data_IF_883287867181
#
_entry.id   IF_883287867181
#
_cell.length_a   1.000
_cell.length_b   1.000
_cell.length_c   1.000
_cell.angle_alpha   90.00
_cell.angle_beta   90.00
_cell.angle_gamma   90.00
#
_symmetry.space_group_name_H-M   'P 1'
#
loop_
_entity.id
_entity.type
_entity.pdbx_description
1 polymer ?
#
# COMPACT_ATOMS: atom_id res chain seq x y z
N UNK A 1 0.48 -8.68 14.83
CA UNK A 1 1.34 -7.69 14.54
C UNK A 1 0.58 -6.86 13.63
N UNK A 2 0.45 -7.27 12.50
CA UNK A 2 0.20 -6.52 11.18
C UNK A 2 -1.09 -5.70 11.33
N UNK A 3 -2.04 -6.50 11.98
CA UNK A 3 -3.53 -5.85 12.62
C UNK A 3 -3.57 -5.01 13.49
N UNK A 4 -2.57 -5.02 14.19
CA UNK A 4 -2.76 -4.20 15.60
C UNK A 4 -1.43 -2.51 14.80
N UNK A 5 -0.86 -2.67 13.87
CA UNK A 5 -0.46 -1.76 13.25
C UNK A 5 -1.19 -0.91 12.43
N UNK A 6 -2.00 -1.29 11.45
CA UNK A 6 -3.01 -1.15 10.84
C UNK A 6 -4.10 -0.46 11.49
N UNK A 7 -4.66 -0.78 12.40
CA UNK A 7 -5.67 -0.63 13.27
C UNK A 7 -5.16 0.75 14.20
N UNK A 8 -3.98 1.08 14.48
CA UNK A 8 -3.45 1.89 15.67
C UNK A 8 -3.24 3.29 14.41
N UNK A 9 -2.52 3.18 13.21
CA UNK A 9 -2.41 4.09 11.90
C UNK A 9 -3.89 4.38 11.53
N UNK A 10 -5.22 3.33 11.42
CA UNK A 10 -6.54 3.86 10.96
C UNK A 10 -7.05 4.51 12.30
N UNK A 11 -6.48 4.83 13.64
CA UNK A 11 -7.00 5.70 14.41
C UNK A 11 -6.27 6.94 14.31
N UNK A 12 -5.99 6.87 13.34
CA UNK A 12 -4.95 8.26 13.05
C UNK A 12 -5.54 8.98 11.90
N UNK A 13 -6.27 8.37 11.29
CA UNK A 13 -6.60 8.40 9.79
C UNK A 13 -8.44 8.90 10.11
N UNK A 14 -8.81 10.47 10.24
CA UNK A 14 -10.25 10.27 10.26
C UNK A 14 -11.37 10.05 9.27
N UNK A 15 -10.52 9.52 8.01
CA UNK A 15 -11.22 8.91 6.84
C UNK A 15 -11.59 7.52 7.28
N UNK A 16 -10.58 6.77 8.35
CA UNK A 16 -10.78 5.09 8.43
C UNK A 16 -12.37 4.96 9.06
N UNK A 17 -12.68 3.74 8.69
CA UNK A 17 -14.25 2.79 9.28
C UNK A 17 -13.82 2.51 11.00
N UNK A 18 -12.79 2.04 10.98
CA UNK A 18 -12.65 1.48 12.14
C UNK A 18 -11.21 2.48 12.71
N UNK A 19 -11.41 2.80 13.76
CA UNK A 19 -10.75 4.04 14.73
C UNK A 19 -10.40 3.12 16.18
N UNK A 20 -9.45 2.62 16.15
CA UNK A 20 -9.00 2.08 17.80
C UNK A 20 -7.90 1.90 18.23
N UNK A 21 -7.78 3.17 18.68
CA UNK A 21 -6.27 3.45 19.04
C UNK A 21 -6.11 2.23 20.69
N UNK A 22 -7.17 1.77 21.21
CA UNK A 22 -6.52 0.77 21.92
C UNK A 22 -6.60 -0.88 22.30
N UNK A 23 -6.01 -0.78 20.30
CA UNK A 23 -6.20 -2.07 20.13
C UNK A 23 -4.65 -2.95 20.55
N UNK A 24 -4.67 -3.81 20.54
CA UNK A 24 -3.48 -4.85 21.25
C UNK A 24 -3.36 -6.40 20.96
N UNK A 25 -2.27 -7.02 20.59
CA UNK A 25 -2.03 -8.04 20.13
C UNK A 25 -3.13 -9.35 20.77
N UNK A 26 -3.12 -9.13 22.00
CA UNK A 26 -3.75 -9.84 22.85
C UNK A 26 -5.50 -10.09 22.63
N UNK A 27 -5.89 -8.72 22.16
CA UNK A 27 -7.25 -7.92 21.80
C UNK A 27 -7.20 -9.08 20.46
N UNK A 28 -6.59 -8.59 19.69
CA UNK A 28 -6.67 -9.55 18.12
C UNK A 28 -6.54 -11.02 18.22
N UNK A 29 -5.51 -11.91 19.26
CA UNK A 29 -5.69 -12.96 19.65
C UNK A 29 -7.09 -13.78 20.11
N UNK A 30 -7.46 -12.74 20.95
CA UNK A 30 -8.37 -13.18 21.57
C UNK A 30 -10.05 -13.20 20.68
N UNK A 31 -10.25 -12.03 19.65
CA UNK A 31 -10.93 -12.23 18.79
C UNK A 31 -11.61 -13.46 17.82
N UNK A 32 -12.78 -13.54 17.85
CA UNK A 32 -13.40 -14.64 17.51
C UNK A 32 -12.86 -15.23 16.18
N UNK A 33 -12.09 -16.51 15.91
CA UNK A 33 -11.79 -17.40 15.10
C UNK A 33 -12.19 -17.51 13.77
N UNK A 34 -12.46 -17.40 12.97
CA UNK A 34 -12.78 -17.19 11.26
C UNK A 34 -12.75 -18.81 10.66
N UNK A 35 -11.38 -18.56 10.68
CA UNK A 35 -10.63 -20.29 9.75
C UNK A 35 -9.73 -20.42 10.45
N UNK A 36 -9.23 -21.02 10.57
CA UNK A 36 -8.10 -21.59 11.25
C UNK A 36 -6.50 -21.18 10.43
N UNK A 37 -5.50 -20.18 10.80
CA UNK A 37 -5.38 -19.60 11.96
C UNK A 37 -5.86 -17.88 11.98
N UNK A 38 -6.94 -17.77 11.00
CA UNK A 38 -7.20 -16.43 10.61
C UNK A 38 -8.00 -16.50 11.74
N UNK A 39 -8.27 -14.86 12.49
CA UNK A 39 -9.09 -13.90 13.40
C UNK A 39 -10.02 -13.31 12.79
N UNK A 40 -11.11 -12.36 13.43
CA UNK A 40 -11.85 -11.98 13.17
C UNK A 40 -11.08 -10.04 12.79
N UNK A 41 -10.20 -9.72 13.94
CA UNK A 41 -9.57 -8.64 13.36
C UNK A 41 -8.25 -8.63 12.92
N UNK A 42 -8.06 -9.78 12.55
CA UNK A 42 -7.39 -9.83 11.09
C UNK A 42 -7.64 -9.53 9.77
N UNK A 43 -9.07 -9.02 9.72
CA UNK A 43 -10.08 -9.31 8.41
C UNK A 43 -10.44 -7.92 8.23
N UNK A 44 -10.38 -7.17 6.69
CA UNK A 44 -10.93 -5.67 6.91
C UNK A 44 -12.93 -5.87 7.03
N UNK A 45 -13.39 -4.13 7.17
CA UNK A 45 -14.48 -3.96 7.66
C UNK A 45 -15.50 -3.75 6.50
N UNK A 46 -16.23 -4.77 6.21
CA UNK A 46 -17.25 -3.72 4.95
C UNK A 46 -17.25 -2.70 4.88
N UNK A 47 -17.11 -1.51 3.98
CA UNK A 47 -17.25 -0.19 3.89
C UNK A 47 -18.09 0.41 3.48
N UNK A 48 -18.72 1.42 3.03
CA UNK A 48 -18.85 2.47 2.16
C UNK A 48 -17.83 3.45 2.13
N UNK A 49 -17.68 4.16 0.82
CA UNK A 49 -16.91 4.77 0.51
C UNK A 49 -16.97 5.19 -0.79
N UNK A 50 -15.86 6.26 -1.24
CA UNK A 50 -15.49 6.85 -2.72
C UNK A 50 -13.91 7.24 -2.89
N UNK A 51 -13.46 7.57 -3.81
CA UNK A 51 -12.45 7.97 -3.93
C UNK A 51 -12.23 8.98 -5.75
N UNK A 52 -11.92 9.90 -5.89
CA UNK A 52 -11.58 11.02 -7.20
C UNK A 52 -9.94 11.21 -6.89
N UNK A 53 -9.36 11.15 -8.24
CA UNK A 53 -8.09 11.56 -8.71
C UNK A 53 -8.47 12.24 -9.67
N UNK A 54 -7.67 13.61 -9.84
CA UNK A 54 -7.50 14.31 -10.68
C UNK A 54 -5.83 14.39 -11.11
N UNK A 55 -5.86 13.52 -12.33
CA UNK A 55 -4.80 14.05 -13.02
C UNK A 55 -4.61 15.07 -14.48
N UNK A 56 -3.70 15.65 -14.23
CA UNK A 56 -3.06 16.58 -14.96
C UNK A 56 -1.75 16.32 -15.84
N UNK A 57 -1.39 16.95 -16.88
CA UNK A 57 -0.47 17.05 -17.42
C UNK A 57 1.17 17.80 -16.93
N UNK A 58 2.22 17.90 -17.60
CA UNK A 58 3.30 18.58 -16.80
C UNK A 58 3.08 19.49 -16.95
N UNK A 59 2.20 20.92 -17.20
CA UNK A 59 1.93 21.88 -17.72
C UNK A 59 0.89 22.50 -16.40
N UNK A 60 0.00 21.68 -16.28
CA UNK A 60 -0.82 22.05 -15.14
C UNK A 60 -0.12 21.46 -13.57
N UNK A 61 0.62 20.89 -14.02
CA UNK A 61 1.52 20.27 -12.61
C UNK A 61 2.77 21.47 -12.52
N UNK A 62 2.98 21.85 -12.85
CA UNK A 62 4.18 23.24 -12.91
C UNK A 62 3.22 24.44 -13.18
N UNK A 63 1.92 24.53 -13.32
CA UNK A 63 0.96 25.84 -12.68
C UNK A 63 0.90 25.68 -11.47
N UNK A 64 0.29 24.60 -10.86
CA UNK A 64 -0.08 24.08 -9.57
C UNK A 64 1.05 24.43 -8.60
N UNK A 65 2.16 23.85 -8.71
CA UNK A 65 2.93 23.80 -7.92
C UNK A 65 3.78 25.63 -7.89
N UNK A 66 3.94 26.50 -9.03
CA UNK A 66 3.90 27.69 -8.67
C UNK A 66 2.80 28.75 -8.47
N UNK A 67 1.63 27.94 -7.90
CA UNK A 67 0.66 28.54 -6.91
C UNK A 67 0.52 28.03 -5.62
N UNK A 68 2.25 27.69 -5.37
CA UNK A 68 2.10 26.48 -3.79
C UNK A 68 1.83 25.64 -3.55
N UNK A 69 0.51 25.07 -4.54
CA UNK A 69 0.48 23.34 -3.83
C UNK A 69 1.19 22.64 -4.80
N UNK A 70 1.34 21.69 -3.26
CA UNK A 70 1.96 20.68 -3.54
C UNK A 70 1.40 19.23 -4.55
N UNK A 71 2.10 19.03 -5.50
CA UNK A 71 1.53 17.96 -6.50
C UNK A 71 2.48 16.50 -6.34
N UNK A 72 1.58 15.53 -6.74
CA UNK A 72 2.40 14.18 -6.57
C UNK A 72 2.41 13.55 -8.14
N UNK A 73 3.82 13.19 -8.61
CA UNK A 73 3.97 13.17 -9.43
C UNK A 73 3.95 11.66 -9.77
N UNK A 74 3.43 11.31 -11.39
CA UNK A 74 3.07 9.70 -11.20
C UNK A 74 4.88 8.79 -11.95
N UNK A 75 5.68 8.39 -11.36
CA UNK A 75 7.05 7.96 -11.62
C UNK A 75 6.58 6.56 -12.56
N UNK A 76 5.77 5.72 -12.12
CA UNK A 76 5.49 4.74 -13.08
C UNK A 76 4.13 3.67 -12.78
N UNK A 77 3.14 2.96 -13.51
CA UNK A 77 2.02 2.40 -13.04
C UNK A 77 2.27 1.51 -13.68
N UNK A 78 1.72 0.44 -13.48
CA UNK A 78 1.92 -1.48 -13.75
C UNK A 78 0.63 -2.08 -13.66
N UNK A 79 0.16 -2.97 -14.75
CA UNK A 79 -1.23 -3.50 -14.98
C UNK A 79 -0.43 -5.35 -14.86
N UNK A 80 -0.51 -6.17 -14.01
CA UNK A 80 -0.59 -8.42 -14.69
C UNK A 80 -1.70 -8.32 -14.19
N UNK A 81 -2.51 -9.16 -14.91
CA UNK A 81 -3.34 -10.48 -14.68
C UNK A 81 -2.85 -11.58 -14.94
N UNK A 82 -3.21 -12.63 -14.33
CA UNK A 82 -3.47 -14.02 -14.49
C UNK A 82 -4.88 -14.82 -14.24
N UNK A 83 -4.76 -16.03 -14.80
CA UNK A 83 -5.62 -16.83 -14.42
C UNK A 83 -6.20 -17.17 -13.59
N UNK A 84 -7.67 -17.11 -13.07
CA UNK A 84 -7.67 -17.65 -11.15
C UNK A 84 -7.41 -18.95 -11.07
N UNK A 85 -7.90 -19.82 -11.91
CA UNK A 85 -7.30 -21.54 -11.79
C UNK A 85 -6.79 -21.89 -12.76
N UNK A 86 -5.13 -22.45 -12.68
CA UNK A 86 -4.79 -23.25 -13.56
C UNK A 86 -3.77 -24.14 -12.99
N UNK A 87 -3.27 -25.10 -13.63
CA UNK A 87 -2.30 -25.70 -12.91
C UNK A 87 -1.02 -25.39 -12.43
N UNK A 88 -0.20 -25.96 -11.19
CA UNK A 88 0.77 -25.03 -10.70
C UNK A 88 0.77 -23.82 -10.14
N UNK A 89 -0.51 -23.00 -10.63
CA UNK A 89 -0.47 -21.54 -10.02
C UNK A 89 -0.81 -21.32 -8.69
N UNK A 90 1.15 -20.30 -8.23
CA UNK A 90 0.83 -19.89 -6.20
C UNK A 90 -0.38 -18.92 -6.32
N UNK A 91 -1.21 -19.39 -5.11
CA UNK A 91 -2.56 -18.56 -4.54
C UNK A 91 -1.54 -17.97 -3.65
N UNK A 92 -0.34 -18.26 -2.87
CA UNK A 92 0.27 -17.11 -1.89
C UNK A 92 0.84 -16.15 -2.53
N UNK A 93 1.97 -16.70 -3.55
CA UNK A 93 2.50 -15.42 -4.36
C UNK A 93 2.79 -15.58 -5.62
N UNK A 94 1.28 -14.95 -6.26
CA UNK A 94 0.98 -15.10 -7.57
C UNK A 94 1.96 -14.37 -8.67
N UNK A 95 2.29 -14.93 -9.81
CA UNK A 95 3.48 -14.26 -10.81
C UNK A 95 2.62 -13.41 -11.49
N UNK A 96 1.73 -12.73 -11.47
CA UNK A 96 1.11 -11.59 -12.12
C UNK A 96 1.39 -10.56 -11.14
N UNK A 97 1.59 -10.64 -9.91
CA UNK A 97 2.06 -9.30 -8.92
C UNK A 97 3.57 -9.37 -8.66
N UNK A 98 4.53 -10.63 -8.96
CA UNK A 98 5.31 -10.47 -8.92
C UNK A 98 6.20 -9.80 -10.35
N UNK A 99 5.48 -10.15 -11.44
CA UNK A 99 5.78 -9.21 -12.81
C UNK A 99 5.14 -7.90 -12.89
N UNK A 100 4.00 -7.77 -12.22
CA UNK A 100 3.60 -6.16 -11.66
C UNK A 100 4.80 -5.46 -11.34
N UNK A 101 5.22 -5.89 -10.23
CA UNK A 101 6.11 -5.44 -9.89
C UNK A 101 7.41 -4.41 -9.95
N UNK A 102 8.06 -6.26 -11.02
CA UNK A 102 8.92 -6.20 -12.02
C UNK A 102 8.97 -4.95 -12.64
N UNK A 103 7.77 -4.68 -13.52
CA UNK A 103 7.63 -4.10 -14.68
C UNK A 103 7.51 -2.59 -13.98
N UNK A 104 6.96 -2.35 -13.03
CA UNK A 104 6.46 -0.91 -12.05
C UNK A 104 7.97 -0.70 -11.77
N UNK A 105 8.89 -1.26 -10.93
CA UNK A 105 10.17 -0.52 -10.36
C UNK A 105 11.36 -0.44 -11.75
N UNK A 106 11.26 -1.23 -13.04
CA UNK A 106 11.89 -0.66 -13.97
C UNK A 106 11.20 0.34 -14.55
N UNK A 107 9.76 0.78 -14.68
CA UNK A 107 9.10 2.01 -15.05
C UNK A 107 9.64 3.16 -14.34
N UNK A 108 9.90 3.02 -12.91
CA UNK A 108 10.24 4.16 -12.42
C UNK A 108 11.61 4.15 -12.36
N UNK A 109 12.57 3.68 -12.70
CA UNK A 109 13.97 3.37 -12.75
C UNK A 109 14.34 3.39 -11.01
N UNK A 110 13.52 2.42 -10.34
CA UNK A 110 13.85 2.15 -8.89
C UNK A 110 14.73 0.25 -8.95
N UNK A 111 16.04 0.35 -8.39
CA UNK A 111 16.58 -0.88 -8.30
C UNK A 111 17.03 -2.08 -7.11
N UNK A 112 16.23 -0.68 -5.99
CA UNK A 112 16.41 -1.44 -4.58
C UNK A 112 15.15 -0.96 -4.05
N UNK A 113 13.74 -1.47 -4.39
CA UNK A 113 12.37 -0.71 -3.50
C UNK A 113 12.63 -0.37 -2.04
N UNK A 114 13.40 -0.90 -1.18
CA UNK A 114 13.23 -1.22 0.24
C UNK A 114 14.18 -0.28 0.19
N UNK A 115 15.29 0.30 -0.47
CA UNK A 115 15.76 1.64 0.11
C UNK A 115 15.26 3.04 -0.85
N UNK A 116 14.07 2.62 -2.21
CA UNK A 116 13.91 3.88 -2.79
C UNK A 116 12.95 4.27 -2.43
N UNK A 117 11.85 3.71 -1.84
CA UNK A 117 10.38 4.01 -1.23
C UNK A 117 10.62 4.17 0.10
N UNK A 118 9.57 5.21 0.28
CA UNK A 118 9.53 5.87 1.76
C UNK A 118 8.39 5.48 2.45
N UNK A 119 7.32 5.36 1.85
CA UNK A 119 5.79 4.60 1.76
C UNK A 119 5.29 4.08 1.09
N UNK A 120 4.42 2.44 1.55
CA UNK A 120 3.62 1.94 1.08
C UNK A 120 2.34 1.87 1.64
N UNK A 121 1.22 2.00 0.18
CA UNK A 121 -0.05 1.89 0.39
C UNK A 121 -0.28 0.51 -0.17
N UNK A 122 -0.10 -0.62 0.75
CA UNK A 122 -0.60 -2.05 0.08
C UNK A 122 -1.88 -2.65 0.78
N UNK A 123 -2.62 -2.80 -0.33
CA UNK A 123 -3.97 -3.66 -0.37
C UNK A 123 -4.05 -4.87 0.50
N UNK A 124 -4.06 -4.99 1.70
CA UNK A 124 -3.75 -6.13 2.66
C UNK A 124 -5.60 -5.98 3.33
N UNK A 125 -6.31 -7.38 2.95
CA UNK A 125 -7.27 -7.46 3.32
C UNK A 125 -7.54 -8.19 4.38
N UNK A 126 -6.74 -9.68 4.80
CA UNK A 126 -6.05 -10.21 5.63
C UNK A 126 -4.45 -9.70 6.23
N UNK A 127 -4.54 -9.48 7.82
CA UNK A 127 -3.00 -9.80 8.12
C UNK A 127 -2.19 -10.13 7.83
N UNK A 128 -2.15 -11.88 7.12
CA UNK A 128 -1.02 -12.80 6.55
C UNK A 128 -0.93 -12.05 5.05
N UNK A 129 -1.61 -11.48 4.33
CA UNK A 129 -0.98 -11.03 3.35
C UNK A 129 -0.12 -9.87 3.44
N UNK A 130 0.26 -8.98 4.26
CA UNK A 130 1.57 -7.82 4.39
C UNK A 130 2.60 -8.69 4.37
N UNK A 131 3.12 -9.94 4.86
CA UNK A 131 4.44 -10.33 4.88
C UNK A 131 4.44 -10.92 3.11
N UNK A 132 3.10 -11.46 2.89
CA UNK A 132 3.62 -11.92 1.29
C UNK A 132 3.59 -11.12 0.26
N UNK A 133 3.06 -10.05 0.65
CA UNK A 133 3.24 -8.72 -0.41
C UNK A 133 4.81 -8.18 -0.61
N UNK A 134 4.90 -8.00 0.77
CA UNK A 134 6.22 -7.51 1.30
C UNK A 134 7.66 -8.23 0.19
N UNK A 135 7.61 -9.63 0.26
CA UNK A 135 8.41 -10.62 -0.47
C UNK A 135 7.62 -10.51 -2.03
N UNK A 136 6.87 -10.70 -2.38
CA UNK A 136 6.29 -10.50 -3.63
C UNK A 136 6.35 -9.16 -4.58
N UNK A 137 6.12 -7.79 -3.81
CA UNK A 137 6.53 -6.49 -4.70
C UNK A 137 8.19 -6.28 -4.51
N UNK A 138 9.15 -7.63 -3.82
CA UNK A 138 10.68 -7.47 -3.72
C UNK A 138 11.12 -6.51 -2.19
N UNK A 139 10.51 -6.24 -1.63
CA UNK A 139 10.77 -5.43 0.02
C UNK A 139 11.44 -6.29 0.31
N UNK A 140 11.26 -8.03 0.57
CA UNK A 140 11.78 -8.53 1.58
C UNK A 140 12.39 -10.27 -0.03
N UNK A 141 13.05 -10.42 0.81
CA UNK A 141 13.32 -12.10 0.25
C UNK A 141 12.09 -13.30 0.30
N UNK A 142 11.96 -14.13 -0.44
CA UNK A 142 10.89 -14.56 -0.42
C UNK A 142 10.85 -15.39 1.44
N UNK A 143 10.08 -15.96 2.22
CA UNK A 143 10.07 -16.56 3.55
C UNK A 143 10.51 -15.50 4.58
N UNK A 144 10.85 -14.12 4.19
CA UNK A 144 11.67 -13.01 5.11
C UNK A 144 10.30 -12.04 5.17
N UNK A 145 8.95 -11.81 4.60
CA UNK A 145 8.22 -10.63 4.70
C UNK A 145 8.04 -10.39 6.10
N UNK A 146 8.03 -11.63 6.69
CA UNK A 146 7.41 -11.29 8.28
C UNK A 146 8.38 -10.62 9.19
N UNK A 147 9.61 -11.03 8.90
CA UNK A 147 10.70 -9.97 9.79
C UNK A 147 10.90 -8.68 9.93
N UNK A 148 10.33 -8.09 8.99
CA UNK A 148 9.99 -6.46 8.59
C UNK A 148 8.75 -6.26 9.64
N UNK A 149 7.71 -6.89 9.88
CA UNK A 149 6.50 -6.78 10.24
C UNK A 149 7.14 -7.03 12.38
N UNK A 150 7.91 -7.98 12.22
CA UNK A 150 7.90 -8.51 13.87
C UNK A 150 9.28 -6.98 14.29
N UNK A 151 10.22 -6.63 13.58
CA UNK A 151 11.11 -6.34 13.78
C UNK A 151 10.96 -4.13 13.76
N UNK A 152 9.34 -4.11 13.74
CA UNK A 152 8.64 -3.15 13.57
C UNK A 152 9.27 -2.39 12.20
N UNK A 153 9.35 -2.55 11.62
CA UNK A 153 10.35 -1.73 10.27
C UNK A 153 8.71 -1.69 9.57
N UNK A 154 7.86 -2.19 9.49
CA UNK A 154 6.77 -1.04 8.59
C UNK A 154 5.66 -0.80 9.20
N UNK A 155 6.31 0.05 10.51
CA UNK A 155 5.28 1.10 11.42
C UNK A 155 5.92 2.17 10.75
N UNK A 156 4.92 2.85 11.39
CA UNK A 156 5.25 4.71 11.14
C UNK A 156 6.83 4.90 11.57
N UNK A 157 7.79 5.55 11.30
CA UNK A 157 9.03 5.45 11.62
C UNK A 157 10.10 4.49 11.85
N UNK A 158 9.45 3.38 11.27
CA UNK A 158 10.31 2.29 10.80
C UNK A 158 11.30 2.16 9.11
N UNK A 159 11.77 1.43 8.47
CA UNK A 159 12.83 1.56 7.37
C UNK A 159 11.65 1.36 6.42
N UNK A 160 10.23 1.18 5.98
CA UNK A 160 9.36 0.79 5.24
C UNK A 160 7.94 0.87 5.70
N UNK A 161 7.60 2.25 6.14
CA UNK A 161 6.28 2.45 6.74
C UNK A 161 5.13 1.76 5.74
N UNK A 162 4.43 0.62 5.85
CA UNK A 162 3.43 0.12 5.23
C UNK A 162 2.05 0.65 6.16
N UNK A 163 1.07 1.00 5.28
CA UNK A 163 -0.27 1.08 5.47
C UNK A 163 -0.31 2.61 6.42
N UNK A 164 0.38 3.30 6.33
CA UNK A 164 -0.20 4.69 7.50
C UNK A 164 -1.58 5.12 7.84
N UNK A 165 -2.31 4.98 6.19
CA UNK A 165 -3.43 5.22 6.39
C UNK A 165 -4.11 4.31 7.45
N UNK A 166 -4.39 3.50 7.90
CA UNK A 166 -4.37 2.01 8.28
C UNK A 166 -4.71 1.03 7.30
N UNK A 167 -4.36 1.17 5.93
CA UNK A 167 -4.66 -0.21 5.03
C UNK A 167 -6.52 -0.32 4.81
N UNK A 168 -6.28 -1.00 3.99
CA UNK A 168 -7.82 -1.62 3.76
C UNK A 168 -8.29 -2.44 5.14
N UNK A 169 -7.45 -3.11 5.71
CA UNK A 169 -7.96 -2.96 7.53
C UNK A 169 -8.60 -2.81 7.90
N UNK A 170 -8.66 -1.37 7.79
CA UNK A 170 -9.00 -0.01 8.97
C UNK A 170 -10.24 0.50 8.07
N UNK A 171 -10.27 0.25 6.71
CA UNK A 171 -11.57 0.43 5.50
C UNK A 171 -11.58 0.37 4.22
N UNK A 172 -12.24 -0.81 4.18
CA UNK A 172 -12.58 -1.27 2.59
C UNK A 172 -13.50 -1.04 1.43
N UNK A 173 -14.26 0.34 1.35
CA UNK A 173 -14.73 0.10 -0.03
C UNK A 173 -14.15 -0.32 -1.30
N UNK A 174 -14.36 -1.87 -0.77
CA UNK A 174 -14.02 -2.69 -2.11
C UNK A 174 -13.60 -2.19 -3.84
N UNK A 175 -14.93 -1.73 -4.10
CA UNK A 175 -14.38 -0.72 -5.41
C UNK A 175 -13.53 0.44 -5.77
N UNK A 176 -13.44 1.49 -4.29
CA UNK A 176 -13.00 2.34 -4.59
C UNK A 176 -11.24 2.38 -4.18
N UNK A 177 -11.07 0.97 -3.27
CA UNK A 177 -9.78 0.27 -2.04
C UNK A 177 -8.82 0.88 -3.12
N UNK A 178 -8.58 0.34 -4.25
CA UNK A 178 -6.77 0.29 -5.05
C UNK A 178 -6.88 1.92 -5.38
N UNK A 179 -8.08 2.57 -6.03
CA UNK A 179 -7.70 4.42 -5.57
C UNK A 179 -7.42 4.82 -4.52
N UNK A 180 -8.01 4.66 -3.47
CA UNK A 180 -7.78 4.83 -1.99
C UNK A 180 -6.00 4.88 -2.19
N UNK A 181 -5.47 3.95 -2.23
CA UNK A 181 -4.26 3.91 -1.92
C UNK A 181 -3.30 4.37 -3.07
N UNK A 182 -4.03 4.49 -4.23
CA UNK A 182 -2.96 5.78 -5.24
C UNK A 182 -2.74 6.66 -4.06
N UNK A 183 -4.34 7.26 -4.31
CA UNK A 183 -4.34 8.55 -3.22
C UNK A 183 -4.07 9.34 -2.29
N UNK A 184 -3.72 7.75 -1.63
CA UNK A 184 -3.24 8.15 0.00
C UNK A 184 -1.16 8.26 -0.38
N UNK A 185 -0.63 7.57 -1.55
CA UNK A 185 0.40 7.45 -1.61
C UNK A 185 1.24 8.82 -1.52
N UNK A 186 -0.19 9.10 -3.17
CA UNK A 186 -0.16 10.56 -3.45
C UNK A 186 -0.34 11.80 -2.13
N UNK A 187 -0.82 11.58 -1.69
CA UNK A 187 -0.74 12.08 -0.10
C UNK A 187 0.27 12.97 0.82
N UNK A 188 1.28 11.16 0.83
CA UNK A 188 2.24 11.24 1.69
C UNK A 188 3.12 11.95 1.06
N UNK A 189 3.33 12.19 -0.45
CA UNK A 189 4.25 12.59 -0.68
C UNK A 189 4.13 14.19 -0.84
N UNK A 190 2.75 14.58 -1.31
CA UNK A 190 2.11 15.81 -1.26
C UNK A 190 2.79 16.27 0.55
N UNK A 191 2.47 15.44 1.20
CA UNK A 191 3.17 16.42 2.67
C UNK A 191 1.86 16.50 3.10
N UNK A 192 0.88 15.84 2.99
CA UNK A 192 -0.85 15.91 3.54
C UNK A 192 -1.52 15.35 4.35
N UNK A 193 -0.32 14.40 4.94
CA UNK A 193 -1.47 13.03 5.65
C UNK A 193 -1.79 13.33 7.06
N UNK A 194 -1.31 14.47 7.62
CA UNK A 194 -1.66 15.25 8.60
C UNK A 194 -1.23 14.08 9.67
N UNK A 195 -1.87 13.63 10.63
CA UNK A 195 -1.54 12.64 11.94
C UNK A 195 -1.01 11.49 11.77
N UNK A 196 -1.27 10.84 9.96
CA UNK A 196 -0.75 9.68 9.58
C UNK A 196 0.63 9.86 8.70
N UNK A 197 1.32 11.52 8.23
CA UNK A 197 2.46 11.51 7.57
C UNK A 197 3.70 10.98 7.88
N UNK A 198 4.08 10.03 7.07
CA UNK A 198 5.18 9.78 7.09
C UNK A 198 6.52 10.71 7.12
N UNK A 199 7.11 11.09 7.95
CA UNK A 199 8.36 12.06 7.93
C UNK A 199 9.14 11.83 6.57
N UNK A 200 9.72 13.09 5.78
CA UNK A 200 10.26 13.17 4.53
C UNK A 200 9.84 12.31 3.70
N UNK A 201 8.73 11.70 3.39
CA UNK A 201 7.88 10.86 2.46
C UNK A 201 8.18 11.65 0.77
N UNK A 202 9.15 10.95 0.07
CA UNK A 202 9.33 11.32 -1.35
C UNK A 202 9.03 10.60 -2.31
N UNK A 203 9.06 9.79 -2.21
CA UNK A 203 8.52 8.42 -3.26
C UNK A 203 7.80 7.39 -2.22
N UNK A 204 6.79 7.43 -3.07
CA UNK A 204 5.43 6.25 -2.44
C UNK A 204 4.87 5.30 -3.31
N UNK A 205 4.95 4.25 -2.60
CA UNK A 205 3.57 2.69 -3.65
C UNK A 205 2.38 2.95 -3.40
N UNK A 206 1.76 3.40 -3.97
CA UNK A 206 0.33 2.10 -4.37
C UNK A 206 -0.12 1.05 -4.86
N UNK A 207 -0.49 0.15 -3.85
CA UNK A 207 -0.86 -1.18 -4.54
C UNK A 207 -2.26 -1.57 -4.21
N UNK A 208 -3.11 -2.11 -5.73
CA UNK A 208 -4.20 -2.48 -5.67
C UNK A 208 -3.94 -4.26 -6.06
N UNK A 209 -4.54 -4.82 -5.41
CA UNK A 209 -5.18 -6.47 -5.52
C UNK A 209 -6.93 -6.46 -6.40
N UNK A 210 -7.30 -7.16 -6.74
CA UNK A 210 -8.18 -7.95 -6.96
C UNK A 210 -8.64 -9.11 -7.29
N UNK A 211 -9.73 -10.18 -6.86
CA UNK A 211 -9.99 -11.40 -6.94
C UNK A 211 -9.49 -12.01 -5.89
N UNK A 212 -9.61 -13.53 -6.42
CA UNK A 212 -8.47 -14.47 -6.08
C UNK A 212 -6.91 -13.92 -6.88
N UNK A 213 -6.38 -12.89 -5.60
CA UNK A 213 -5.13 -12.16 -6.32
C UNK A 213 -4.63 -12.25 -7.58
N UNK A 214 -5.25 -12.12 -8.69
CA UNK A 214 -5.03 -12.05 -10.00
C UNK A 214 -5.08 -11.07 -10.92
N UNK A 215 -5.74 -10.14 -10.25
CA UNK A 215 -5.21 -8.82 -11.01
C UNK A 215 -4.55 -7.85 -10.09
N UNK A 216 -3.62 -7.23 -10.40
CA UNK A 216 -2.59 -6.16 -9.97
C UNK A 216 -2.59 -4.68 -10.65
N UNK A 217 -2.60 -3.84 -10.14
CA UNK A 217 -2.56 -2.59 -10.52
C UNK A 217 -1.59 -2.11 -9.18
N UNK A 218 -0.65 -1.12 -10.06
CA UNK A 218 0.28 -0.61 -9.05
C UNK A 218 0.88 1.20 -9.19
N UNK A 219 1.46 1.62 -8.69
CA UNK A 219 1.61 3.22 -9.01
C UNK A 219 3.07 3.66 -8.26
N UNK A 220 4.11 3.95 -8.30
CA UNK A 220 4.89 4.69 -7.77
C UNK A 220 4.74 6.12 -7.95
N UNK A 221 4.41 6.88 -6.93
CA UNK A 221 4.56 8.65 -6.95
C UNK A 221 5.53 9.02 -6.37
N UNK A 222 5.92 10.28 -6.68
CA UNK A 222 6.80 10.95 -6.22
C UNK A 222 6.87 12.21 -6.25
N UNK A 223 7.62 13.39 -4.99
CA UNK A 223 7.23 14.76 -4.73
C UNK A 223 7.97 15.50 -5.59
N UNK A 224 9.15 14.78 -6.58
CA UNK A 224 9.84 15.52 -7.56
C UNK A 224 9.17 15.12 -9.25
N UNK A 225 9.31 15.78 -10.04
CA UNK A 225 9.22 15.41 -11.69
C UNK A 225 9.98 14.28 -11.79
N UNK A 226 9.46 13.21 -12.67
CA UNK A 226 9.81 12.03 -12.86
C UNK A 226 11.44 12.68 -13.85
N UNK A 227 12.51 11.91 -14.01
CA UNK A 227 13.60 12.49 -15.23
C UNK A 227 12.87 11.69 -16.53
N UNK A 228 12.92 12.67 -17.16
CA UNK A 228 12.52 12.22 -18.48
C UNK A 228 13.52 10.65 -19.32
N UNK A 229 12.89 9.77 -19.30
CA UNK A 229 14.01 8.64 -19.96
C UNK A 229 14.35 8.99 -21.15
N UNK A 230 15.87 8.73 -20.91
CA UNK A 230 16.52 8.79 -22.57
C UNK A 230 15.87 7.72 -23.70
N UNK A 231 15.11 8.75 -24.38
CA UNK A 231 14.86 7.84 -25.54
C UNK A 231 15.70 6.72 -26.73
#
# INVERSE_FOLDING_TARGET
MVAVKDRLNGSRNPLAHLQQPDITLEKVMASQMLWDPIRFDETCPSSDGACAVVVGDEEIADARLAQGHPVAWIHGTALRTEPLAFAGRDQVNPQAGRDAAAALWKAAGITSPIDEIDAAEIYVPFSWFEPMWLENLGFAREGEGWKLTEAGETAIGGRLPVNPSGGVLSANPIGASGLIRFAEAAIQVMGKAEARQVPGARKALGHAYGGGSQYFSMWVVGCEKPKQAAA
#
